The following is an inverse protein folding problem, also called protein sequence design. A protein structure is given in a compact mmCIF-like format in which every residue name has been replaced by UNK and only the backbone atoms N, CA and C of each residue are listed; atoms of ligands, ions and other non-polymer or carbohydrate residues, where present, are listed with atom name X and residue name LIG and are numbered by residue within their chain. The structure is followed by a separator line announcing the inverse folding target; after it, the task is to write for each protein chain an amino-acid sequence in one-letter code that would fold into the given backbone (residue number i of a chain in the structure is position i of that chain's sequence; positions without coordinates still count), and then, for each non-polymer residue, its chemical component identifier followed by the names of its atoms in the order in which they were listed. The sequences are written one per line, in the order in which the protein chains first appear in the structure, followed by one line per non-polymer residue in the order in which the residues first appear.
data_IF_669930000099
#
_entry.id   IF_669930000099
#
_cell.length_a   1.000
_cell.length_b   1.000
_cell.length_c   1.000
_cell.angle_alpha   90.00
_cell.angle_beta   90.00
_cell.angle_gamma   90.00
#
_symmetry.space_group_name_H-M   'P 1'
#
loop_
_entity.id
_entity.type
_entity.pdbx_description
1 polymer ?
#
# COMPACT_ATOMS: atom_id res chain seq x y z
N UNK A 1 2.38 -37.30 16.91
CA UNK A 1 1.64 -36.34 16.40
C UNK A 1 2.47 -35.04 15.95
N UNK A 2 3.01 -35.36 14.68
CA UNK A 2 3.69 -33.89 14.37
C UNK A 2 2.85 -32.44 13.59
N UNK A 3 2.72 -31.24 14.57
CA UNK A 3 2.16 -30.16 14.52
C UNK A 3 2.07 -29.48 12.87
N UNK A 4 1.60 -29.58 12.00
CA UNK A 4 2.69 -28.70 10.82
C UNK A 4 2.04 -27.73 11.07
N UNK A 5 2.77 -26.35 11.48
CA UNK A 5 2.78 -25.10 11.33
C UNK A 5 2.52 -24.63 10.02
N UNK A 6 1.54 -24.55 9.53
CA UNK A 6 1.08 -23.55 7.90
C UNK A 6 2.60 -22.29 8.00
N UNK A 7 3.64 -22.30 7.43
CA UNK A 7 4.19 -21.41 7.36
C UNK A 7 3.54 -20.33 6.51
N UNK A 8 2.96 -19.21 6.79
CA UNK A 8 2.10 -18.16 5.79
C UNK A 8 3.49 -17.80 4.74
N UNK A 9 3.35 -18.27 3.57
CA UNK A 9 3.73 -17.53 2.47
C UNK A 9 4.72 -16.28 2.89
N UNK A 10 5.92 -15.87 2.10
CA UNK A 10 6.42 -15.09 2.57
C UNK A 10 6.03 -13.83 1.45
N UNK A 11 5.33 -12.89 1.90
CA UNK A 11 4.44 -12.37 1.05
C UNK A 11 5.16 -11.33 0.14
N UNK A 12 4.59 -10.83 -1.07
CA UNK A 12 5.31 -10.04 -1.72
C UNK A 12 6.16 -8.83 -1.00
N UNK A 13 6.92 -8.58 -2.03
CA UNK A 13 7.99 -7.70 -1.59
C UNK A 13 7.62 -6.03 -0.96
N UNK A 14 7.39 -6.13 0.13
CA UNK A 14 6.72 -4.41 0.79
C UNK A 14 7.32 -3.33 -0.20
N UNK A 15 6.65 -2.48 0.02
CA UNK A 15 6.73 -1.65 -0.96
C UNK A 15 7.46 -0.39 -0.84
N UNK A 16 8.68 -0.95 -0.69
CA UNK A 16 10.20 -0.34 -0.14
C UNK A 16 10.31 -0.18 1.30
N UNK A 17 11.15 0.08 2.13
CA UNK A 17 11.88 0.37 3.33
C UNK A 17 10.96 1.61 3.98
N UNK A 18 9.98 0.82 4.95
CA UNK A 18 9.01 2.10 5.98
C UNK A 18 9.13 1.95 7.08
N UNK A 19 8.41 2.93 8.03
CA UNK A 19 8.20 2.71 9.30
C UNK A 19 6.85 2.44 9.29
N UNK A 20 6.28 2.28 10.63
CA UNK A 20 5.17 2.27 11.30
C UNK A 20 4.53 3.64 11.66
N UNK A 21 4.03 3.78 11.40
CA UNK A 21 3.23 5.28 12.32
C UNK A 21 1.88 4.83 12.63
N UNK A 22 1.75 4.91 14.40
CA UNK A 22 0.77 4.86 14.86
C UNK A 22 0.40 5.66 15.28
N UNK A 23 -1.39 6.07 15.49
CA UNK A 23 -1.65 7.33 15.62
C UNK A 23 -3.21 6.98 15.85
N UNK A 24 -3.73 7.68 17.51
CA UNK A 24 -4.86 7.24 17.89
C UNK A 24 -5.64 8.95 16.92
N UNK A 25 -6.69 8.50 16.24
CA UNK A 25 -7.55 9.54 15.74
C UNK A 25 -8.92 9.90 15.80
N UNK A 26 -9.79 10.73 16.24
CA UNK A 26 -10.91 10.54 15.74
C UNK A 26 -11.76 9.72 15.10
N UNK A 27 -12.76 8.89 15.05
CA UNK A 27 -13.33 8.10 14.41
C UNK A 27 -13.99 8.37 12.69
N UNK A 28 -14.54 9.81 12.81
CA UNK A 28 -15.10 11.20 12.02
C UNK A 28 -13.79 11.09 11.21
N UNK A 29 -12.77 11.69 11.42
CA UNK A 29 -11.31 11.61 11.10
C UNK A 29 -11.09 10.67 9.85
N UNK A 30 -10.97 9.37 10.79
CA UNK A 30 -10.38 7.72 9.90
C UNK A 30 -11.23 7.89 9.22
N UNK A 31 -12.85 8.20 9.08
CA UNK A 31 -13.95 7.62 7.95
C UNK A 31 -13.92 8.92 7.29
N UNK A 32 -13.35 9.96 7.40
CA UNK A 32 -13.18 11.36 6.05
C UNK A 32 -12.18 10.98 5.46
N UNK A 33 -10.95 10.89 5.93
CA UNK A 33 -9.64 9.76 5.15
C UNK A 33 -9.82 8.65 4.63
N UNK A 34 -11.21 7.98 5.03
CA UNK A 34 -11.16 6.69 3.69
C UNK A 34 -11.90 7.15 2.58
N UNK A 35 -13.29 8.01 2.96
CA UNK A 35 -13.98 8.67 2.18
C UNK A 35 -13.08 9.32 1.34
N UNK A 36 -12.03 10.30 1.44
CA UNK A 36 -11.28 11.07 0.16
C UNK A 36 -10.55 10.08 -0.18
N UNK A 37 -9.94 8.87 0.52
CA UNK A 37 -9.24 8.46 -0.41
C UNK A 37 -9.62 7.58 -1.43
N UNK A 38 -10.84 7.17 -1.23
CA UNK A 38 -11.86 6.14 -2.39
C UNK A 38 -12.28 7.30 -3.75
N UNK A 39 -12.14 8.51 -3.15
CA UNK A 39 -12.77 9.42 -4.15
C UNK A 39 -11.35 10.05 -5.24
N UNK A 40 -10.11 9.56 -4.53
CA UNK A 40 -8.76 9.88 -5.22
C UNK A 40 -8.55 8.91 -5.57
N UNK A 41 -8.98 7.68 -5.54
CA UNK A 41 -8.83 6.15 -5.95
C UNK A 41 -7.36 5.37 -5.17
N UNK A 42 -7.17 6.22 -4.10
CA UNK A 42 -6.04 5.56 -3.10
C UNK A 42 -6.54 4.98 -2.25
N UNK A 43 -5.57 4.38 -1.62
CA UNK A 43 -5.29 3.56 0.04
C UNK A 43 -5.48 4.45 0.87
N UNK A 44 -6.58 4.35 1.86
CA UNK A 44 -6.20 5.75 3.01
C UNK A 44 -4.55 5.70 3.84
N UNK A 45 -4.01 4.62 3.28
CA UNK A 45 -2.61 5.08 3.75
C UNK A 45 -2.02 5.99 2.77
N UNK A 46 -2.17 5.73 1.51
CA UNK A 46 -1.33 6.67 0.37
C UNK A 46 -1.88 7.82 0.29
N UNK A 47 -3.34 7.63 0.80
CA UNK A 47 -3.91 9.18 0.89
C UNK A 47 -2.80 10.38 1.96
N UNK A 48 -3.10 9.56 3.21
CA UNK A 48 -2.37 9.96 4.38
C UNK A 48 -1.04 10.10 3.91
N UNK A 49 -0.03 9.26 3.70
CA UNK A 49 1.23 9.81 3.29
C UNK A 49 1.32 10.93 1.90
N UNK A 50 0.41 11.03 0.90
CA UNK A 50 0.28 12.26 0.43
C UNK A 50 0.10 13.55 1.47
N UNK A 51 -0.80 13.79 1.93
CA UNK A 51 -1.27 15.00 3.06
C UNK A 51 0.12 15.28 3.93
N UNK A 52 0.54 14.10 4.71
CA UNK A 52 2.17 14.30 5.06
C UNK A 52 3.14 15.28 4.07
N UNK A 53 3.29 14.45 2.99
CA UNK A 53 4.48 14.92 2.29
C UNK A 53 3.99 16.00 1.49
N UNK A 54 3.05 16.44 1.09
CA UNK A 54 2.45 17.84 1.08
C UNK A 54 2.63 18.95 2.19
N UNK A 55 2.59 18.50 2.97
CA UNK A 55 2.39 19.24 4.54
C UNK A 55 4.05 19.92 5.03
N UNK A 56 4.88 18.69 4.81
CA UNK A 56 6.42 18.59 4.75
C UNK A 56 7.18 19.01 3.45
N UNK A 57 6.35 19.23 2.79
CA UNK A 57 7.30 19.43 0.87
C UNK A 57 7.97 18.55 0.63
N UNK A 58 7.74 16.54 1.24
CA UNK A 58 8.70 15.52 0.99
C UNK A 58 8.19 14.72 -0.17
N UNK A 59 7.01 15.44 -1.03
CA UNK A 59 6.38 15.36 -2.33
C UNK A 59 7.25 13.91 -3.25
N UNK A 60 8.57 14.52 -3.18
CA UNK A 60 9.36 13.66 -3.91
C UNK A 60 9.49 12.32 -3.45
N UNK A 61 9.35 12.11 -2.28
CA UNK A 61 9.20 10.42 -2.02
C UNK A 61 7.57 9.82 -2.07
N UNK A 62 7.04 10.48 -2.76
CA UNK A 62 5.30 9.47 -3.44
C UNK A 62 5.73 9.48 -4.35
N UNK A 63 6.46 9.70 -5.30
CA UNK A 63 7.04 9.13 -6.61
C UNK A 63 7.62 7.63 -6.45
N UNK A 64 8.54 7.85 -5.41
CA UNK A 64 9.09 6.08 -5.10
C UNK A 64 7.75 5.23 -5.00
N UNK A 65 6.92 5.61 -4.22
CA UNK A 65 5.86 4.54 -3.97
C UNK A 65 4.64 4.30 -5.61
N UNK A 66 4.40 5.21 -6.02
CA UNK A 66 3.71 5.18 -7.24
C UNK A 66 4.56 4.08 -8.32
N UNK A 67 5.89 4.46 -8.64
CA UNK A 67 6.14 3.68 -9.68
C UNK A 67 6.59 2.42 -9.45
N UNK A 68 6.44 1.75 -8.17
CA UNK A 68 6.95 0.21 -7.29
C UNK A 68 5.14 -0.35 -7.88
N UNK A 69 4.43 0.28 -8.32
CA UNK A 69 2.64 -0.25 -7.93
C UNK A 69 2.69 -0.62 -9.83
N UNK A 70 3.41 0.71 -10.84
CA UNK A 70 2.72 0.04 -12.00
C UNK A 70 4.34 -0.88 -12.43
N UNK A 71 5.26 -1.15 -11.93
CA UNK A 71 6.11 -2.38 -12.37
C UNK A 71 5.53 -4.06 -11.87
N UNK A 72 4.43 -3.95 -10.94
CA UNK A 72 3.82 -5.05 -10.52
C UNK A 72 2.69 -5.53 -11.68
N UNK A 73 1.94 -4.71 -12.00
CA UNK A 73 0.92 -4.78 -13.18
C UNK A 73 1.28 -5.52 -14.42
N UNK A 74 2.73 -5.24 -14.69
CA UNK A 74 3.11 -5.55 -16.17
C UNK A 74 3.88 -7.34 -15.65
N UNK A 75 3.71 -8.06 -14.70
CA UNK A 75 4.19 -8.99 -14.45
C UNK A 75 3.44 -9.95 -14.51
N UNK A 76 1.86 -9.73 -14.83
CA UNK A 76 0.69 -10.84 -14.96
C UNK A 76 0.94 -11.20 -16.35
N UNK A 77 1.74 -11.93 -17.04
CA UNK A 77 1.41 -13.05 -18.27
C UNK A 77 0.52 -14.07 -18.19
N UNK A 78 -0.28 -13.93 -18.55
CA UNK A 78 -1.26 -15.21 -18.77
C UNK A 78 -0.64 -16.54 -19.05
N UNK A 79 -0.58 -16.98 -18.10
CA UNK A 79 0.31 -18.42 -18.63
C UNK A 79 -1.19 -19.42 -19.60
N UNK A 80 -0.41 -19.29 -21.34
CA UNK A 80 -1.62 -20.24 -21.85
C UNK A 80 -1.60 -21.46 -21.34
N UNK A 81 -2.75 -22.16 -20.62
CA UNK A 81 -2.97 -23.41 -20.73
C UNK A 81 -3.17 -23.91 -21.79
N UNK A 82 -2.46 -24.65 -22.65
CA UNK A 82 -2.75 -25.85 -23.55
C UNK A 82 -3.30 -26.78 -23.65
N UNK A 83 -4.32 -27.51 -24.52
CA UNK A 83 -4.21 -28.54 -24.81
C UNK A 83 -3.34 -29.19 -26.41
#
# INVERSE_FOLDING_TARGET
MAEIVASRRRGRPSKGTRAVVKALVPPELKEAAASAAKAHGMTANDYIAGLIAADTGLTELMASIHEKRSATRQSVEPRRSGP
#
